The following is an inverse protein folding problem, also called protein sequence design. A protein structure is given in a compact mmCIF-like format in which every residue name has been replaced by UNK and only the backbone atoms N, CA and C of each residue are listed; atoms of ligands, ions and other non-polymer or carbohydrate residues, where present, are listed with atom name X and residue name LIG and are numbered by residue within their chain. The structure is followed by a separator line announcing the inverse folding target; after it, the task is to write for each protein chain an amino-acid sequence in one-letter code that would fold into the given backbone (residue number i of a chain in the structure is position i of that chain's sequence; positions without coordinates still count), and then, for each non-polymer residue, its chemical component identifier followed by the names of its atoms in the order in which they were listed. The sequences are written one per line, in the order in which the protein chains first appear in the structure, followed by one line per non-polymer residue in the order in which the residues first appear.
data_IF_232598782894
#
_entry.id   IF_232598782894
#
_cell.length_a   1.000
_cell.length_b   1.000
_cell.length_c   1.000
_cell.angle_alpha   90.00
_cell.angle_beta   90.00
_cell.angle_gamma   90.00
#
_symmetry.space_group_name_H-M   'P 1'
#
loop_
_entity.id
_entity.type
_entity.pdbx_description
1 polymer ?
#
# COMPACT_ATOMS: atom_id res chain seq x y z
N UNK A 1 -0.83 -4.75 -12.74
CA UNK A 1 -1.56 -5.65 -12.04
C UNK A 1 -2.38 -5.84 -10.51
N UNK A 2 -2.89 -6.46 -9.92
CA UNK A 2 -3.18 -6.45 -8.12
C UNK A 2 -1.85 -6.23 -7.33
N UNK A 3 -0.66 -7.61 -7.78
CA UNK A 3 0.45 -7.86 -7.05
C UNK A 3 1.00 -6.30 -7.50
N UNK A 4 1.37 -5.45 -8.49
CA UNK A 4 2.23 -4.28 -8.68
C UNK A 4 1.51 -3.19 -7.33
N UNK A 5 0.29 -3.13 -7.62
CA UNK A 5 -0.65 -2.32 -6.72
C UNK A 5 -0.06 -2.80 -4.88
N UNK A 6 -0.06 -3.84 -4.78
CA UNK A 6 0.16 -4.36 -3.52
C UNK A 6 1.72 -3.85 -3.11
N UNK A 7 2.33 -4.36 -3.96
CA UNK A 7 3.90 -3.93 -3.84
C UNK A 7 4.05 -2.60 -3.57
N UNK A 8 3.33 -1.58 -4.24
CA UNK A 8 3.54 -0.25 -4.41
C UNK A 8 2.68 0.42 -3.09
N UNK A 9 2.04 -0.25 -2.55
CA UNK A 9 1.80 0.14 -1.34
C UNK A 9 2.43 -0.36 -0.30
N UNK A 10 3.20 -1.52 -0.26
CA UNK A 10 4.22 -2.08 0.62
C UNK A 10 5.08 -1.15 0.69
N UNK A 11 5.92 -0.62 -0.62
CA UNK A 11 6.88 0.31 -0.46
C UNK A 11 6.26 1.73 -0.27
N UNK A 12 5.60 2.46 -0.53
CA UNK A 12 5.03 3.40 0.05
C UNK A 12 4.72 3.61 1.25
N UNK A 13 4.55 2.71 2.37
CA UNK A 13 4.59 2.65 3.26
C UNK A 13 5.83 1.84 4.65
N UNK A 14 6.97 2.16 3.59
CA UNK A 14 8.08 1.64 3.77
C UNK A 14 8.12 0.33 5.13
N UNK A 15 7.75 -0.79 4.96
CA UNK A 15 7.50 -1.92 5.83
C UNK A 15 8.01 -2.13 5.17
N UNK A 16 8.78 -3.40 6.47
CA UNK A 16 9.76 -5.15 6.03
C UNK A 16 8.88 -5.77 5.98
N UNK A 17 8.93 -6.84 5.58
CA UNK A 17 8.00 -8.34 5.75
C UNK A 17 7.99 -8.84 6.88
N UNK A 18 8.98 -8.62 7.80
CA UNK A 18 8.71 -9.42 9.53
C UNK A 18 7.84 -8.06 10.22
N UNK A 19 7.42 -6.74 9.18
CA UNK A 19 6.47 -5.97 9.79
C UNK A 19 5.35 -6.33 9.41
N UNK A 20 4.99 -6.74 8.15
CA UNK A 20 3.94 -7.37 7.70
C UNK A 20 3.75 -8.70 8.71
N UNK A 21 4.53 -9.14 8.72
CA UNK A 21 4.26 -10.86 9.50
C UNK A 21 3.77 -10.61 10.67
N UNK A 22 3.84 -9.74 11.54
CA UNK A 22 3.53 -9.19 12.72
C UNK A 22 2.07 -8.60 12.74
N UNK A 23 2.14 -7.67 11.72
CA UNK A 23 0.75 -7.35 11.79
C UNK A 23 -0.75 -8.08 11.15
N UNK A 24 -0.18 -8.83 9.88
CA UNK A 24 -0.93 -9.20 9.23
C UNK A 24 -1.27 -11.15 9.62
N UNK A 25 0.19 -11.67 10.25
CA UNK A 25 -0.04 -12.85 10.65
C UNK A 25 0.35 -13.85 9.44
N UNK A 26 0.70 -13.25 8.20
CA UNK A 26 1.47 -13.73 6.94
C UNK A 26 2.69 -13.88 7.23
N UNK A 27 3.43 -15.36 7.18
CA UNK A 27 4.77 -15.30 7.29
C UNK A 27 5.14 -14.65 6.28
N UNK A 28 6.48 -13.99 6.69
CA UNK A 28 7.52 -13.68 5.59
C UNK A 28 8.39 -13.78 4.58
N UNK A 29 8.20 -14.92 4.32
CA UNK A 29 8.69 -16.06 3.52
C UNK A 29 7.27 -15.86 2.18
N UNK A 30 6.02 -15.86 2.57
CA UNK A 30 5.00 -15.58 1.32
C UNK A 30 4.60 -14.67 1.19
N UNK A 31 5.24 -13.51 1.75
CA UNK A 31 5.59 -11.75 1.20
C UNK A 31 6.68 -11.68 0.22
N UNK A 32 7.99 -12.31 0.73
CA UNK A 32 8.92 -12.61 -0.53
C UNK A 32 8.38 -13.05 -1.67
N UNK A 33 8.07 -14.40 -1.56
CA UNK A 33 7.31 -14.72 -2.31
C UNK A 33 6.41 -14.05 -3.53
N UNK A 34 5.66 -13.71 -3.04
CA UNK A 34 4.40 -12.44 -3.86
C UNK A 34 5.20 -11.74 -4.22
N UNK A 35 6.66 -11.08 -3.61
CA UNK A 35 7.08 -9.97 -4.12
C UNK A 35 8.24 -10.12 -5.11
N UNK A 36 8.43 -11.80 -5.07
CA UNK A 36 9.16 -12.22 -6.29
C UNK A 36 8.62 -12.98 -7.43
N UNK A 37 7.16 -12.74 -7.50
CA UNK A 37 6.52 -12.87 -8.42
C UNK A 37 6.35 -14.76 -8.37
N UNK A 38 6.75 -15.51 -7.53
CA UNK A 38 6.62 -16.81 -7.17
C UNK A 38 5.15 -17.10 -6.92
N UNK A 39 4.78 -16.59 -5.81
CA UNK A 39 3.15 -16.80 -5.81
C UNK A 39 2.29 -15.49 -6.14
N UNK A 40 1.06 -15.81 -6.35
CA UNK A 40 0.16 -14.52 -6.63
C UNK A 40 -0.50 -14.47 -5.94
N UNK A 41 -0.99 -13.36 -6.16
CA UNK A 41 -1.64 -12.72 -4.59
C UNK A 41 -3.21 -13.10 -4.51
N UNK A 42 -3.01 -13.37 -3.38
CA UNK A 42 -4.77 -14.43 -2.94
C UNK A 42 -5.53 -13.02 -1.42
N UNK A 43 -6.74 -13.76 -1.20
CA UNK A 43 -7.47 -12.77 -0.03
C UNK A 43 -7.05 -12.14 0.73
N UNK A 44 -6.05 -13.64 1.42
CA UNK A 44 -5.20 -13.38 2.71
C UNK A 44 -4.30 -11.84 2.50
N UNK A 45 -3.73 -11.88 1.33
CA UNK A 45 -2.50 -10.83 1.31
C UNK A 45 -3.73 -9.24 1.52
N UNK A 46 -4.45 -9.42 0.62
CA UNK A 46 -5.48 -8.13 0.27
C UNK A 46 -5.77 -7.76 1.74
N UNK A 47 -6.30 -8.46 2.23
CA UNK A 47 -7.24 -8.29 3.40
C UNK A 47 -6.15 -7.90 4.54
N UNK A 48 -4.95 -8.38 4.78
CA UNK A 48 -3.52 -8.22 5.37
C UNK A 48 -3.23 -6.67 5.32
N UNK A 49 -2.82 -6.57 3.72
CA UNK A 49 -2.32 -4.90 3.23
C UNK A 49 -3.82 -4.36 3.92
N UNK A 50 -4.67 -4.24 3.84
CA UNK A 50 -6.15 -3.00 3.53
C UNK A 50 -6.38 -2.89 5.27
N UNK A 51 -5.96 -3.93 6.25
CA UNK A 51 -5.93 -3.75 7.30
C UNK A 51 -5.57 -2.67 8.23
N UNK A 52 -4.26 -2.81 7.61
CA UNK A 52 -3.29 -1.78 7.42
C UNK A 52 -3.28 -0.01 6.92
N UNK A 53 -3.90 -0.48 5.90
CA UNK A 53 -3.50 0.81 4.57
C UNK A 53 -5.43 0.88 4.18
N UNK A 54 -6.34 0.71 5.23
CA UNK A 54 -7.67 1.35 4.33
C UNK A 54 -7.85 2.02 3.76
N UNK A 55 -7.21 3.42 3.73
CA UNK A 55 -6.94 4.19 2.34
C UNK A 55 -6.56 3.90 1.19
N UNK A 56 -5.99 2.87 0.81
CA UNK A 56 -5.55 2.00 -0.55
C UNK A 56 -6.58 1.60 -1.14
N UNK A 57 -7.81 0.70 -0.29
CA UNK A 57 -8.75 -0.51 -0.54
C UNK A 57 -9.20 -0.25 -2.10
N UNK A 58 -10.05 1.38 -2.50
CA UNK A 58 -10.66 1.38 -3.48
C UNK A 58 -9.41 1.08 -4.76
N UNK A 59 -7.98 1.72 -4.49
CA UNK A 59 -6.90 1.92 -5.81
C UNK A 59 -6.16 0.74 -5.54
N UNK A 60 -6.35 -0.20 -4.30
CA UNK A 60 -5.57 -1.70 -4.99
C UNK A 60 -6.68 -2.77 -5.39
N UNK A 61 -7.49 -2.29 -5.62
CA UNK A 61 -8.49 -3.55 -6.24
C UNK A 61 -8.96 -2.93 -7.69
N UNK A 62 -9.78 -1.33 -7.60
CA UNK A 62 -9.88 -0.64 -8.64
C UNK A 62 -9.15 -0.04 -9.70
N UNK A 63 -8.12 0.08 -9.42
CA UNK A 63 -7.32 1.19 -9.78
C UNK A 63 -7.39 2.29 -9.69
N UNK A 64 -8.70 2.97 -9.60
CA UNK A 64 -9.10 4.05 -9.30
C UNK A 64 -9.06 5.02 -7.68
N UNK A 65 -9.22 6.01 -7.98
CA UNK A 65 -9.23 6.94 -6.29
C UNK A 65 -10.49 8.08 -6.02
N UNK A 66 -10.77 7.69 -5.12
CA UNK A 66 -11.58 8.77 -4.40
C UNK A 66 -11.57 9.96 -3.41
N UNK A 67 -10.54 10.46 -3.64
CA UNK A 67 -10.01 11.17 -2.26
C UNK A 67 -10.84 12.15 -1.65
N UNK A 68 -12.03 12.52 -2.01
CA UNK A 68 -13.04 13.14 -1.03
C UNK A 68 -13.58 12.23 -0.25
N UNK A 69 -13.32 10.55 -0.62
CA UNK A 69 -14.16 10.23 0.44
C UNK A 69 -12.62 9.12 1.10
N UNK A 70 -11.62 10.03 1.54
CA UNK A 70 -10.06 9.32 1.64
C UNK A 70 -9.45 8.13 1.01
N UNK A 71 -9.99 7.94 0.12
CA UNK A 71 -9.45 6.78 -0.79
C UNK A 71 -8.24 7.24 -2.05
N UNK A 72 -7.64 6.81 -1.72
CA UNK A 72 -6.25 7.32 -2.49
C UNK A 72 -5.13 6.70 -3.04
N UNK A 73 -3.94 6.39 -4.17
CA UNK A 73 -3.38 5.54 -4.46
C UNK A 73 -1.83 6.36 -3.74
N UNK A 74 -0.48 5.62 -3.36
CA UNK A 74 0.44 6.19 -2.97
C UNK A 74 1.10 7.15 -3.61
N UNK A 75 0.86 7.43 -4.77
CA UNK A 75 1.53 8.48 -6.05
C UNK A 75 0.46 9.66 -5.77
N UNK A 76 -0.48 9.69 -5.07
CA UNK A 76 -1.34 10.53 -4.78
C UNK A 76 -0.93 11.21 -3.13
N UNK A 77 -0.82 10.37 -2.43
CA UNK A 77 -0.29 10.71 -1.03
C UNK A 77 1.24 11.44 -0.88
N UNK A 78 1.82 10.84 -1.76
CA UNK A 78 3.55 11.68 -2.01
C UNK A 78 2.95 13.06 -2.66
N UNK A 79 2.24 13.33 -3.60
CA UNK A 79 2.02 14.03 -4.31
C UNK A 79 1.53 15.57 -3.01
N UNK A 80 0.56 15.16 -2.42
CA UNK A 80 0.02 15.81 -1.47
C UNK A 80 0.98 16.15 -0.31
N UNK A 81 1.52 15.15 0.20
CA UNK A 81 2.76 15.57 1.12
C UNK A 81 3.82 16.88 0.56
N UNK A 82 3.92 16.65 -1.16
CA UNK A 82 5.68 17.83 -1.01
C UNK A 82 4.49 18.92 -1.43
N UNK A 83 2.97 19.03 -1.95
CA UNK A 83 2.37 20.41 -1.78
C UNK A 83 2.62 20.88 0.22
N UNK A 84 2.19 20.28 0.48
CA UNK A 84 2.13 20.56 1.80
C UNK A 84 3.24 21.53 2.56
N UNK A 85 4.38 20.49 2.17
CA UNK A 85 5.63 20.85 2.43
C UNK A 85 6.32 22.15 1.58
N UNK A 86 5.75 22.64 0.61
CA UNK A 86 6.35 23.47 -0.42
C UNK A 86 5.54 24.74 0.06
N UNK A 87 3.87 24.95 0.23
CA UNK A 87 2.94 25.86 1.44
C UNK A 87 3.45 26.42 2.59
N UNK A 88 4.28 25.42 3.67
CA UNK A 88 4.94 25.74 4.81
C UNK A 88 6.35 25.79 4.79
N UNK A 89 6.73 26.20 3.38
CA UNK A 89 8.30 27.11 3.41
C UNK A 89 8.36 28.80 3.27
N UNK A 90 6.76 29.26 2.40
CA UNK A 90 6.20 30.51 2.41
C UNK A 90 6.37 31.56 3.65
N UNK A 91 7.21 31.69 4.01
CA UNK A 91 7.00 32.66 5.22
C UNK A 91 8.21 33.32 5.34
#
# INVERSE_FOLDING_TARGET
MIRDRLIAIWDAKALTAKKLEELTGIDREKWYALRGGKRRVNEDDIEGILAITPEYALWLVSGKIAPESGQISPAYAEADLKLAEQNAGSK
#
